data_IF_625635771978
#
_entry.id   IF_625635771978
#
_cell.length_a   1.000
_cell.length_b   1.000
_cell.length_c   1.000
_cell.angle_alpha   90.00
_cell.angle_beta   90.00
_cell.angle_gamma   90.00
#
_symmetry.space_group_name_H-M   'P 1'
#
loop_
_entity.id
_entity.type
_entity.pdbx_description
1 polymer ?
#
# COMPACT_ATOMS: atom_id res chain seq x y z
N UNK A 1 33.18 -35.63 27.84
CA UNK A 1 31.96 -35.59 27.36
C UNK A 1 30.41 -35.65 28.25
N UNK A 2 30.20 -36.24 29.20
CA UNK A 2 29.25 -35.38 30.26
C UNK A 2 28.44 -34.16 30.41
N UNK A 3 29.37 -33.45 30.62
CA UNK A 3 29.52 -31.60 31.01
C UNK A 3 28.91 -31.44 29.47
N UNK A 4 29.70 -31.70 28.24
CA UNK A 4 28.97 -30.89 27.02
C UNK A 4 27.56 -31.12 27.27
N UNK A 5 27.19 -32.92 27.29
CA UNK A 5 25.78 -33.28 26.68
C UNK A 5 24.62 -32.38 27.27
N UNK A 6 25.51 -31.85 29.20
CA UNK A 6 24.27 -31.46 30.12
C UNK A 6 24.23 -30.00 29.63
N UNK A 7 24.91 -29.18 29.11
CA UNK A 7 24.82 -28.18 28.55
C UNK A 7 24.49 -27.80 27.37
N UNK A 8 24.46 -28.97 26.15
CA UNK A 8 23.31 -28.91 24.89
C UNK A 8 21.90 -29.05 25.68
N UNK A 9 21.68 -29.66 26.47
CA UNK A 9 20.53 -30.12 26.71
C UNK A 9 20.02 -29.34 27.58
N UNK A 10 20.44 -27.80 28.18
CA UNK A 10 20.14 -26.36 28.82
C UNK A 10 19.99 -25.65 27.34
N UNK A 11 20.82 -25.46 26.65
CA UNK A 11 20.90 -24.57 25.36
C UNK A 11 19.35 -25.45 25.08
N UNK A 12 19.07 -26.24 24.54
CA UNK A 12 17.98 -26.91 23.61
C UNK A 12 16.72 -26.82 24.32
N UNK A 13 16.50 -26.66 25.97
CA UNK A 13 15.54 -26.47 26.60
C UNK A 13 15.40 -25.21 26.19
N UNK A 14 16.19 -23.95 26.28
CA UNK A 14 16.20 -22.73 26.68
C UNK A 14 15.31 -22.03 25.51
N UNK A 15 16.42 -23.01 24.25
CA UNK A 15 15.63 -22.30 22.79
C UNK A 15 13.80 -22.62 22.52
N UNK A 16 14.19 -23.98 22.93
CA UNK A 16 12.69 -24.78 22.99
C UNK A 16 11.44 -24.01 24.08
N UNK A 17 12.28 -23.39 24.55
CA UNK A 17 11.27 -22.59 25.39
C UNK A 17 10.63 -21.24 25.25
N UNK A 18 11.52 -20.65 24.12
CA UNK A 18 11.41 -19.30 23.71
C UNK A 18 10.81 -19.84 22.36
N UNK A 19 11.10 -20.75 21.78
CA UNK A 19 10.27 -21.21 20.30
C UNK A 19 8.69 -21.64 20.85
N UNK A 20 8.10 -21.72 21.76
CA UNK A 20 7.05 -22.30 22.28
C UNK A 20 6.37 -20.74 22.64
N UNK A 21 7.12 -20.38 23.02
CA UNK A 21 6.45 -18.69 23.73
C UNK A 21 6.40 -18.04 22.53
N UNK A 22 7.02 -17.68 21.60
CA UNK A 22 7.07 -16.88 19.97
C UNK A 22 6.06 -17.61 19.67
N UNK A 23 5.72 -18.68 19.62
CA UNK A 23 4.40 -19.46 18.91
C UNK A 23 3.20 -19.29 19.09
N UNK A 24 3.18 -19.10 20.55
CA UNK A 24 2.17 -18.83 21.52
C UNK A 24 2.05 -17.45 21.42
N UNK A 25 2.16 -16.60 20.76
CA UNK A 25 1.80 -15.12 20.47
C UNK A 25 2.86 -14.48 21.42
N UNK A 26 3.66 -15.04 22.16
CA UNK A 26 4.73 -13.57 23.08
C UNK A 26 5.87 -12.64 22.64
N UNK A 27 5.79 -12.64 20.98
CA UNK A 27 6.36 -11.61 20.43
C UNK A 27 5.15 -11.13 19.82
N UNK A 28 5.13 -9.60 19.77
CA UNK A 28 4.24 -9.03 18.59
C UNK A 28 5.30 -8.84 17.48
N UNK A 29 5.02 -9.45 16.63
CA UNK A 29 5.24 -9.26 14.99
C UNK A 29 5.74 -7.87 15.41
N UNK A 30 7.12 -6.61 15.23
CA UNK A 30 7.12 -5.65 14.94
C UNK A 30 6.34 -5.04 13.26
N UNK A 31 5.73 -4.08 13.34
CA UNK A 31 5.07 -4.27 11.78
C UNK A 31 5.46 -2.95 11.14
N UNK A 32 7.10 -3.68 11.10
CA UNK A 32 8.45 -2.23 10.71
C UNK A 32 8.63 -3.15 9.23
N UNK A 33 8.74 -4.06 9.11
CA UNK A 33 8.92 -4.63 7.81
C UNK A 33 8.42 -4.88 6.42
N UNK A 34 6.86 -4.14 6.62
CA UNK A 34 6.23 -3.90 5.36
C UNK A 34 5.50 -2.79 6.11
N UNK A 35 5.17 -1.48 5.96
CA UNK A 35 3.90 -0.51 6.24
C UNK A 35 3.08 -1.03 5.54
N UNK A 36 2.33 -1.83 6.39
CA UNK A 36 0.68 -2.04 5.88
C UNK A 36 -0.66 -0.77 5.52
N UNK A 37 0.09 0.53 6.38
CA UNK A 37 -0.63 1.85 5.72
C UNK A 37 0.65 2.53 5.48
N UNK A 38 -0.05 3.78 4.39
CA UNK A 38 1.31 4.61 3.55
C UNK A 38 0.02 6.20 4.24
N UNK A 39 0.67 6.74 4.64
CA UNK A 39 0.58 8.12 5.07
C UNK A 39 1.08 8.85 3.89
N UNK A 40 -0.04 9.29 3.17
CA UNK A 40 0.36 10.58 2.22
C UNK A 40 0.57 11.94 2.57
N UNK A 41 -0.12 12.65 3.21
CA UNK A 41 0.09 13.85 3.91
C UNK A 41 -1.35 14.68 3.95
N UNK A 42 -1.11 15.68 4.34
CA UNK A 42 -2.30 16.65 4.56
C UNK A 42 -3.27 16.72 3.26
N UNK A 43 -4.36 16.64 3.72
CA UNK A 43 -5.27 16.47 2.72
C UNK A 43 -5.88 17.87 1.99
N UNK A 44 -5.62 19.45 2.55
CA UNK A 44 -6.21 20.18 1.55
C UNK A 44 -4.38 20.50 1.08
N UNK A 45 -3.58 20.05 1.23
CA UNK A 45 -2.91 20.66 -0.14
C UNK A 45 -2.69 19.15 -0.92
N UNK A 46 -3.16 18.12 -0.55
CA UNK A 46 -3.32 17.17 -1.76
C UNK A 46 -4.64 17.09 -2.53
N UNK A 47 -5.48 17.75 -1.67
CA UNK A 47 -6.21 17.95 -2.57
C UNK A 47 -6.29 19.31 -3.80
N UNK A 48 -6.01 20.31 -3.41
CA UNK A 48 -5.04 21.16 -4.29
C UNK A 48 -4.40 21.12 -5.21
N UNK A 49 -3.20 20.21 -5.34
CA UNK A 49 -1.92 19.18 -6.03
C UNK A 49 -3.16 18.81 -7.31
N UNK A 50 -4.47 17.60 -6.72
CA UNK A 50 -5.07 16.68 -7.42
C UNK A 50 -5.92 17.87 -8.19
N UNK A 51 -6.23 19.06 -7.80
CA UNK A 51 -7.11 19.74 -8.78
C UNK A 51 -6.35 20.87 -9.87
N UNK A 52 -4.59 20.73 -9.35
CA UNK A 52 -4.04 21.93 -10.31
C UNK A 52 -3.39 20.94 -11.17
N UNK A 53 -2.47 19.45 -10.67
CA UNK A 53 -1.53 19.11 -11.28
C UNK A 53 -2.41 17.39 -11.74
N UNK A 54 -3.48 17.14 -11.33
CA UNK A 54 -4.10 15.97 -11.42
C UNK A 54 -3.86 14.72 -10.39
N UNK A 55 -4.30 13.49 -10.45
CA UNK A 55 -4.08 12.53 -10.00
C UNK A 55 -2.97 12.49 -9.01
N UNK A 56 -2.59 12.07 -8.27
CA UNK A 56 -1.37 11.42 -7.26
C UNK A 56 -1.03 10.11 -7.93
N UNK A 57 0.42 10.10 -8.44
CA UNK A 57 0.61 8.52 -9.06
C UNK A 57 1.93 7.98 -8.15
N UNK A 58 2.02 7.63 -7.83
CA UNK A 58 2.95 6.28 -6.71
C UNK A 58 3.55 5.32 -7.66
N UNK A 59 4.98 5.78 -8.39
CA UNK A 59 5.56 4.51 -8.73
C UNK A 59 5.99 3.21 -7.64
N UNK A 60 5.54 2.24 -8.15
CA UNK A 60 6.37 0.97 -7.83
C UNK A 60 6.52 1.61 -6.17
N UNK A 61 5.45 1.03 -5.57
CA UNK A 61 5.16 1.11 -3.90
C UNK A 61 5.92 -0.72 -3.83
N UNK A 62 7.14 -0.31 -3.29
CA UNK A 62 7.47 -1.32 -2.53
C UNK A 62 6.70 -2.36 -1.51
N UNK A 63 5.10 -2.79 -1.82
CA UNK A 63 4.64 -3.36 -0.82
C UNK A 63 5.33 -4.95 -0.27
N UNK A 64 4.87 -5.72 0.14
CA UNK A 64 5.05 -7.11 0.27
C UNK A 64 4.62 -8.17 -0.66
N UNK A 65 3.41 -7.73 -1.89
CA UNK A 65 2.92 -8.05 -2.44
C UNK A 65 3.56 -7.97 -3.86
N UNK A 66 4.74 -7.21 -4.36
CA UNK A 66 5.55 -6.41 -5.14
C UNK A 66 5.53 -4.70 -5.30
N UNK A 67 6.06 -4.73 -6.83
CA UNK A 67 6.23 -3.31 -6.87
C UNK A 67 4.91 -3.08 -8.23
N UNK A 68 3.65 -2.26 -7.04
CA UNK A 68 2.47 -2.00 -7.75
C UNK A 68 2.39 0.08 -7.63
N UNK A 69 2.22 0.15 -8.89
CA UNK A 69 2.01 1.95 -8.85
C UNK A 69 0.66 1.59 -8.73
N UNK A 70 0.23 2.78 -7.40
CA UNK A 70 -1.12 3.74 -7.59
C UNK A 70 -1.16 4.65 -8.00
N UNK A 71 -2.44 4.94 -8.48
CA UNK A 71 -3.29 6.26 -8.37
C UNK A 71 -4.02 6.48 -7.32
N UNK A 72 -4.29 7.67 -7.00
CA UNK A 72 -5.35 8.54 -6.04
C UNK A 72 -5.68 9.92 -6.59
N UNK A 73 -6.94 10.00 -6.50
CA UNK A 73 -7.66 10.86 -7.08
C UNK A 73 -8.47 11.24 -6.24
N UNK A 74 -8.88 12.87 -6.70
CA UNK A 74 -9.65 13.39 -5.45
C UNK A 74 -11.02 13.80 -6.35
N UNK A 75 -11.55 14.19 -5.63
CA UNK A 75 -13.13 14.66 -6.42
C UNK A 75 -14.16 15.58 -5.14
N UNK A 76 -14.22 16.86 -5.77
CA UNK A 76 -15.72 17.48 -4.54
C UNK A 76 -14.80 18.65 -4.20
N UNK A 77 -15.29 19.75 -3.75
CA UNK A 77 -15.00 20.81 -3.15
C UNK A 77 -14.34 20.22 -1.56
N UNK A 78 -14.89 19.31 -1.09
CA UNK A 78 -14.09 19.21 0.56
C UNK A 78 -13.04 18.48 0.54
N UNK A 79 -11.95 19.40 0.57
CA UNK A 79 -10.69 18.37 1.07
C UNK A 79 -10.70 16.80 1.44
N UNK A 80 -11.38 16.80 2.72
CA UNK A 80 -11.27 15.33 3.35
C UNK A 80 -11.92 14.59 2.90
N UNK A 81 -13.19 14.72 1.91
CA UNK A 81 -14.26 13.92 1.60
C UNK A 81 -13.80 13.88 0.11
N UNK A 82 -14.30 12.58 -1.09
CA UNK A 82 -14.17 12.04 -2.15
C UNK A 82 -13.07 11.40 -2.95
N UNK A 83 -11.82 11.06 -1.86
CA UNK A 83 -11.05 10.22 -1.91
C UNK A 83 -11.00 8.91 -3.14
N UNK A 84 -9.99 8.51 -3.83
CA UNK A 84 -10.50 7.29 -4.61
C UNK A 84 -9.00 6.29 -4.99
N UNK A 85 -8.53 5.56 -4.69
CA UNK A 85 -7.32 4.40 -5.20
C UNK A 85 -7.22 3.94 -6.12
N UNK A 86 -7.04 3.96 -7.41
CA UNK A 86 -6.68 3.08 -8.23
C UNK A 86 -5.71 2.21 -8.55
N UNK A 87 -5.17 1.05 -9.29
CA UNK A 87 -4.27 0.64 -9.65
C UNK A 87 -3.97 1.49 -11.07
N UNK A 88 -2.25 1.59 -11.13
CA UNK A 88 -1.88 2.52 -12.58
C UNK A 88 -1.55 1.55 -13.72
N UNK A 89 -2.76 0.76 -14.11
CA UNK A 89 -2.94 0.15 -15.29
C UNK A 89 -4.51 0.16 -15.47
N UNK A 90 -5.07 0.01 -17.01
CA UNK A 90 -6.66 0.06 -16.96
C UNK A 90 -7.21 -1.22 -16.51
N UNK A 91 -8.76 -0.86 -16.23
CA UNK A 91 -9.33 -2.46 -15.87
C UNK A 91 -10.12 -2.80 -17.09
N UNK A 92 -9.27 -3.19 -18.42
CA UNK A 92 -9.49 -3.77 -19.17
C UNK A 92 -8.01 -5.07 -19.42
N UNK A 93 -6.97 -4.45 -18.29
CA UNK A 93 -5.92 -4.95 -19.11
C UNK A 93 -4.91 -5.05 -18.16
N UNK A 94 -3.67 -5.90 -18.22
CA UNK A 94 -2.81 -6.91 -17.52
C UNK A 94 -2.24 -5.99 -16.63
N UNK A 95 -1.45 -5.93 -15.49
CA UNK A 95 -0.97 -4.68 -14.50
C UNK A 95 0.38 -4.80 -15.15
N UNK A 96 0.83 -5.63 -15.88
CA UNK A 96 2.12 -5.14 -16.52
C UNK A 96 2.19 -3.65 -17.64
N UNK A 97 0.57 -3.33 -18.13
CA UNK A 97 0.57 -2.45 -18.83
C UNK A 97 0.55 -0.61 -17.85
N UNK A 98 1.66 -0.53 -17.58
CA UNK A 98 1.63 0.66 -16.37
C UNK A 98 1.09 1.62 -17.51
N UNK A 99 -0.04 2.41 -16.72
CA UNK A 99 0.13 3.86 -17.46
C UNK A 99 0.82 5.42 -17.30
N UNK A 100 1.24 5.80 -17.89
CA UNK A 100 1.64 7.32 -17.83
C UNK A 100 0.75 8.90 -17.55
N UNK A 101 1.06 9.73 -16.62
CA UNK A 101 0.11 10.15 -16.60
C UNK A 101 0.42 11.50 -17.83
N UNK A 102 -1.17 11.84 -17.63
CA UNK A 102 -0.90 13.42 -19.02
C UNK A 102 -0.72 14.61 -17.48
N UNK A 103 0.38 15.23 -17.77
CA UNK A 103 0.34 16.21 -16.17
C UNK A 103 -0.54 17.27 -16.70
N UNK A 104 -1.25 17.58 -15.49
CA UNK A 104 -2.16 18.37 -15.14
C UNK A 104 -3.98 17.81 -15.46
N UNK A 105 -4.03 16.63 -15.90
CA UNK A 105 -5.22 16.42 -16.12
C UNK A 105 -5.17 15.27 -15.57
N UNK A 106 -6.82 14.60 -15.49
CA UNK A 106 -6.84 13.53 -15.11
C UNK A 106 -7.37 12.14 -16.24
N UNK A 107 -6.10 12.45 -17.55
CA UNK A 107 -5.81 11.36 -17.93
C UNK A 107 -4.91 10.60 -18.12
N UNK A 108 -4.73 9.53 -18.34
CA UNK A 108 -3.06 8.51 -18.84
C UNK A 108 -2.90 8.03 -20.07
N UNK A 109 -1.85 7.67 -20.53
CA UNK A 109 -1.81 7.31 -21.39
C UNK A 109 -1.29 5.80 -21.11
N UNK A 110 -1.61 4.69 -21.93
CA UNK A 110 -1.47 2.71 -21.60
C UNK A 110 -0.45 2.69 -22.17
N UNK A 111 -0.13 1.41 -22.42
CA UNK A 111 0.61 0.44 -22.98
C UNK A 111 0.39 0.65 -24.94
N UNK A 112 -0.49 0.85 -25.23
CA UNK A 112 -0.84 0.68 -26.39
C UNK A 112 -0.48 2.24 -27.19
N UNK A 113 -1.08 3.20 -26.28
CA UNK A 113 -0.84 4.74 -26.54
C UNK A 113 -2.52 5.36 -26.57
N UNK A 114 -3.07 4.42 -25.82
CA UNK A 114 -4.61 5.54 -25.30
C UNK A 114 -4.98 5.94 -23.96
N UNK A 115 -5.63 7.36 -24.20
CA UNK A 115 -6.02 7.70 -23.68
C UNK A 115 -7.32 7.44 -22.91
N UNK A 116 -7.29 7.05 -21.66
CA UNK A 116 -7.86 6.79 -20.68
C UNK A 116 -8.06 7.51 -19.22
N UNK A 117 -9.38 7.81 -18.76
CA UNK A 117 -9.69 8.04 -17.69
C UNK A 117 -9.23 7.76 -16.09
N UNK A 118 -9.09 8.73 -15.72
CA UNK A 118 -8.86 8.28 -13.89
C UNK A 118 -9.75 6.81 -13.54
N UNK A 119 -11.34 6.95 -14.20
CA UNK A 119 -12.06 6.02 -13.74
C UNK A 119 -11.81 4.88 -14.19
N UNK A 120 -11.43 4.90 -15.44
CA UNK A 120 -11.16 3.75 -16.26
C UNK A 120 -10.15 2.93 -15.42
N UNK A 121 -9.25 3.28 -15.02
CA UNK A 121 -8.22 2.45 -14.21
C UNK A 121 -8.81 1.34 -13.42
N UNK A 122 -8.18 0.40 -13.24
CA UNK A 122 -8.62 -1.33 -12.26
C UNK A 122 -8.83 -0.48 -10.80
N UNK A 123 -9.72 -1.04 -10.40
CA UNK A 123 -9.89 -0.81 -9.56
C UNK A 123 -9.18 -1.73 -8.28
N UNK A 124 -8.98 -1.17 -7.07
CA UNK A 124 -7.63 -1.49 -5.96
C UNK A 124 -8.64 -3.02 -5.29
N UNK A 125 -7.81 -3.86 -4.55
CA UNK A 125 -8.27 -4.83 -4.45
C UNK A 125 -9.21 -4.74 -2.90
N UNK A 126 -9.84 -5.82 -2.73
CA UNK A 126 -10.41 -5.34 -1.93
C UNK A 126 -9.81 -4.92 -0.38
N UNK A 127 -10.32 -4.43 0.49
CA UNK A 127 -9.47 -4.08 1.66
C UNK A 127 -8.13 -2.82 1.54
N UNK A 128 -7.84 -2.55 0.26
CA UNK A 128 -7.43 -1.17 -0.20
C UNK A 128 -8.23 0.09 -0.50
N UNK A 129 -8.04 1.05 0.37
CA UNK A 129 -9.08 1.79 0.43
C UNK A 129 -8.31 3.27 1.17
N UNK A 130 -8.32 4.64 0.13
CA UNK A 130 -8.36 5.76 0.91
C UNK A 130 -9.13 5.86 2.66
N UNK A 131 -8.20 6.18 3.36
CA UNK A 131 -8.63 6.82 4.53
C UNK A 131 -8.77 8.50 4.70
N UNK A 132 -9.06 9.25 5.39
CA UNK A 132 -9.29 10.26 6.42
C UNK A 132 -8.91 10.51 7.40
N UNK A 133 -7.78 10.28 8.13
CA UNK A 133 -7.60 10.21 9.59
C UNK A 133 -7.30 11.72 9.84
N UNK A 134 -8.68 12.11 11.64
CA UNK A 134 -9.01 13.25 11.64
C UNK A 134 -9.14 14.24 11.34
N UNK A 135 -9.98 13.78 9.53
CA UNK A 135 -10.36 14.52 8.73
C UNK A 135 -8.88 15.66 8.21
N UNK A 136 -7.85 15.18 8.60
CA UNK A 136 -6.68 16.39 8.38
C UNK A 136 -5.66 15.28 7.23
N UNK A 137 -5.79 13.92 7.55
CA UNK A 137 -4.18 13.39 6.77
C UNK A 137 -5.00 11.79 6.32
N UNK A 138 -4.18 12.37 4.63
CA UNK A 138 -5.03 11.33 4.07
C UNK A 138 -3.88 9.96 4.45
N UNK A 139 -4.67 8.73 4.92
CA UNK A 139 -3.80 7.37 4.58
C UNK A 139 -4.22 6.60 4.00
N UNK A 140 -3.60 5.44 3.13
CA UNK A 140 -4.19 4.69 2.34
C UNK A 140 -3.74 2.94 2.98
N UNK A 141 -4.60 2.70 3.04
CA UNK A 141 -4.73 1.29 4.02
C UNK A 141 -4.52 0.28 2.83
N UNK A 142 -3.32 -0.58 2.99
CA UNK A 142 -2.50 -1.61 2.49
C UNK A 142 -2.59 -2.81 2.66
N UNK A 143 -3.24 -3.13 3.68
CA UNK A 143 -3.53 -4.58 4.83
C UNK A 143 -3.62 -5.43 3.58
N UNK A 144 -4.95 -5.18 2.84
CA UNK A 144 -5.06 -6.19 1.89
C UNK A 144 -4.33 -6.82 1.04
N UNK A 145 -3.82 -6.26 0.02
CA UNK A 145 -2.65 -5.91 -0.42
C UNK A 145 -1.49 -7.49 -0.25
N UNK A 146 -1.34 -7.48 1.14
CA UNK A 146 -0.91 -8.84 1.44
C UNK A 146 -1.31 -9.81 1.36
N UNK A 147 -2.39 -10.58 1.43
CA UNK A 147 -2.77 -11.79 1.34
C UNK A 147 -3.81 -12.41 0.27
N UNK A 148 -2.63 -12.17 -0.95
CA UNK A 148 -3.24 -12.96 -1.91
C UNK A 148 -2.11 -13.70 -2.78
#
# INVERSE_FOLDING_TARGET
MLGGVVVLGLIALFLWGMAAWISRGGAEATERIAPSELTVGPVESLAEEVAESGPLFFPELGTAIGTRSIVVDHTGAVAADGWRVYWAYPADREPTCVVEQVVGTRLFVDCDGREVDVSELSPPDEGVFPRVDGRETLVIDLRAAEAN
#
